data_IF_392770696521
#
_entry.id   IF_392770696521
#
_cell.length_a   1.000
_cell.length_b   1.000
_cell.length_c   1.000
_cell.angle_alpha   90.00
_cell.angle_beta   90.00
_cell.angle_gamma   90.00
#
_symmetry.space_group_name_H-M   'P 1'
#
loop_
_entity.id
_entity.type
_entity.pdbx_description
1 polymer ?
#
# COMPACT_ATOMS: atom_id res chain seq x y z
N UNK A 1 -18.44 5.42 2.04
CA UNK A 1 -18.21 4.42 3.93
C UNK A 1 -18.74 3.00 3.44
N UNK A 2 -17.27 2.44 3.93
CA UNK A 2 -17.80 0.87 3.94
C UNK A 2 -18.61 0.76 4.94
N UNK A 3 -19.22 -0.88 4.37
CA UNK A 3 -19.98 -1.75 5.42
C UNK A 3 -19.04 -2.68 5.57
N UNK A 4 -18.99 -2.57 7.08
CA UNK A 4 -18.51 -3.56 7.78
C UNK A 4 -19.74 -5.08 7.90
N UNK A 5 -18.83 -5.86 7.38
CA UNK A 5 -19.69 -7.71 7.14
C UNK A 5 -20.25 -7.71 8.44
N UNK A 6 -19.24 -7.98 9.52
CA UNK A 6 -19.17 -8.61 10.90
C UNK A 6 -20.16 -7.86 11.67
N UNK A 7 -20.82 -6.50 11.95
CA UNK A 7 -21.17 -5.97 12.55
C UNK A 7 -22.42 -5.10 11.76
N UNK A 8 -22.74 -5.31 10.34
CA UNK A 8 -23.99 -5.02 9.33
C UNK A 8 -24.04 -3.63 9.16
N UNK A 9 -23.06 -2.79 10.06
CA UNK A 9 -23.48 -1.34 9.93
C UNK A 9 -21.85 -0.40 8.95
N UNK A 10 -22.76 0.68 8.65
CA UNK A 10 -21.58 1.43 7.85
C UNK A 10 -20.60 2.15 9.29
N UNK A 11 -19.24 1.79 8.70
CA UNK A 11 -18.40 2.14 9.78
C UNK A 11 -17.67 3.04 8.88
N UNK A 12 -17.54 4.26 9.92
CA UNK A 12 -16.79 5.92 9.52
C UNK A 12 -15.12 5.07 9.18
N UNK A 13 -14.88 5.59 7.54
CA UNK A 13 -13.78 5.66 6.78
C UNK A 13 -13.17 7.27 7.21
N UNK A 14 -11.94 7.22 7.12
CA UNK A 14 -11.32 8.40 8.30
C UNK A 14 -10.99 9.24 6.52
N UNK A 15 -11.15 8.87 5.57
CA UNK A 15 -11.21 9.85 4.73
C UNK A 15 -12.16 9.32 3.62
N UNK A 16 -12.93 10.21 3.14
CA UNK A 16 -13.97 10.21 2.13
C UNK A 16 -13.81 9.70 0.65
N UNK A 17 -14.64 9.48 -0.06
CA UNK A 17 -14.46 9.05 -1.30
C UNK A 17 -13.73 10.00 -2.51
N UNK A 18 -14.45 11.18 -1.89
CA UNK A 18 -13.82 12.48 -2.83
C UNK A 18 -12.58 13.40 -2.52
N UNK A 19 -12.52 13.19 -1.20
CA UNK A 19 -11.19 13.46 -0.47
C UNK A 19 -9.91 12.16 -1.18
N UNK A 20 -10.10 10.85 -1.03
CA UNK A 20 -9.63 9.75 -1.65
C UNK A 20 -9.34 10.20 -2.79
N UNK A 21 -10.03 10.31 -4.02
CA UNK A 21 -10.11 10.86 -5.15
C UNK A 21 -9.19 11.84 -5.37
N UNK A 22 -9.33 13.07 -4.80
CA UNK A 22 -7.76 14.04 -4.58
C UNK A 22 -6.86 13.83 -4.60
N UNK A 23 -6.43 12.99 -3.58
CA UNK A 23 -5.27 12.62 -3.45
C UNK A 23 -4.81 11.73 -4.22
N UNK A 24 -5.50 10.75 -4.80
CA UNK A 24 -5.26 9.94 -5.80
C UNK A 24 -4.75 10.63 -7.01
N UNK A 25 -5.27 11.78 -7.14
CA UNK A 25 -5.21 12.49 -8.77
C UNK A 25 -4.11 13.38 -8.63
N UNK A 26 -3.72 14.03 -7.27
CA UNK A 26 -3.23 14.78 -7.08
C UNK A 26 -1.34 13.86 -7.01
N UNK A 27 -1.39 12.93 -6.92
CA UNK A 27 -0.23 11.84 -6.58
C UNK A 27 -0.55 10.75 -8.18
N UNK A 28 -0.66 11.62 -9.00
CA UNK A 28 -1.06 10.91 -10.56
C UNK A 28 -1.31 8.72 -10.61
N UNK A 29 -1.99 9.27 -9.55
CA UNK A 29 -2.40 7.65 -9.00
C UNK A 29 -1.08 6.73 -8.78
N UNK A 30 -0.09 6.86 -8.80
CA UNK A 30 1.17 6.03 -8.41
C UNK A 30 1.17 6.27 -6.73
N UNK A 31 2.15 4.89 -6.19
CA UNK A 31 2.01 4.95 -5.33
C UNK A 31 3.27 5.62 -4.65
N UNK A 32 3.14 6.43 -3.38
CA UNK A 32 4.55 7.20 -3.11
C UNK A 32 5.55 6.13 -2.58
N UNK A 33 5.36 4.94 -1.95
CA UNK A 33 6.62 4.28 -1.50
C UNK A 33 7.18 3.62 -2.55
N UNK A 34 6.35 2.82 -3.57
CA UNK A 34 6.84 1.96 -4.49
C UNK A 34 6.95 2.51 -5.94
N UNK A 35 6.53 3.35 -6.15
CA UNK A 35 5.89 3.87 -7.63
C UNK A 35 5.00 3.09 -8.60
N UNK A 36 4.51 1.99 -8.21
CA UNK A 36 3.53 1.43 -9.04
C UNK A 36 2.46 2.75 -8.93
N UNK A 37 2.69 2.15 -10.85
CA UNK A 37 1.42 3.43 -11.40
C UNK A 37 0.10 2.03 -11.64
N UNK A 38 -0.97 2.92 -10.65
CA UNK A 38 -2.31 2.87 -10.64
C UNK A 38 -2.90 2.96 -12.13
N UNK A 39 -1.95 3.59 -13.06
CA UNK A 39 -3.13 3.86 -14.10
C UNK A 39 -3.04 2.92 -15.26
N UNK A 40 -1.31 1.88 -15.18
CA UNK A 40 -1.19 0.92 -16.30
C UNK A 40 -2.01 -0.20 -16.53
N UNK A 41 -2.85 -0.59 -15.63
CA UNK A 41 -3.80 -1.38 -15.35
C UNK A 41 -4.37 -1.89 -14.70
N UNK A 42 -6.04 -2.14 -15.11
CA UNK A 42 -7.30 -2.02 -14.52
C UNK A 42 -7.07 -2.79 -12.83
N UNK A 43 -6.22 -3.80 -12.99
CA UNK A 43 -5.77 -4.46 -11.68
C UNK A 43 -5.03 -3.71 -10.82
N UNK A 44 -3.72 -2.83 -11.08
CA UNK A 44 -3.34 -1.59 -10.67
C UNK A 44 -4.46 -0.76 -9.92
N UNK A 45 -5.37 -0.24 -10.42
CA UNK A 45 -6.33 0.63 -10.10
C UNK A 45 -7.00 0.10 -8.93
N UNK A 46 -7.41 -1.00 -9.01
CA UNK A 46 -7.95 -1.76 -7.92
C UNK A 46 -6.86 -2.03 -6.58
N UNK A 47 -6.27 -1.94 -6.65
CA UNK A 47 -5.23 -2.02 -5.20
C UNK A 47 -4.77 -0.56 -4.58
N UNK A 48 -5.16 -0.09 -5.49
CA UNK A 48 -4.84 1.75 -4.99
C UNK A 48 -5.95 2.27 -4.07
N UNK A 49 -4.82 3.35 -2.75
CA UNK A 49 -5.58 3.33 -1.67
C UNK A 49 -4.77 4.87 -1.44
N UNK A 50 -5.74 5.49 -0.26
CA UNK A 50 -4.77 6.40 0.56
C UNK A 50 -4.22 6.22 1.92
N UNK A 51 -3.07 6.36 2.28
CA UNK A 51 -2.32 6.29 3.40
C UNK A 51 -2.36 7.48 4.14
N UNK A 52 -1.92 7.34 5.46
CA UNK A 52 -1.44 8.39 6.51
C UNK A 52 -0.17 8.15 6.74
N UNK A 53 0.38 9.48 6.11
CA UNK A 53 1.70 9.01 6.16
C UNK A 53 1.91 8.83 8.13
N UNK A 54 1.76 9.98 8.98
CA UNK A 54 1.52 9.49 10.30
C UNK A 54 0.46 9.24 10.28
N UNK A 55 0.08 7.84 11.27
CA UNK A 55 -0.70 7.22 11.73
C UNK A 55 -2.01 8.17 12.24
N UNK A 56 -3.33 7.73 12.24
CA UNK A 56 -4.29 8.47 13.08
C UNK A 56 -4.31 8.17 14.59
N UNK A 57 -4.26 7.05 14.62
CA UNK A 57 -3.26 6.33 16.56
C UNK A 57 -2.18 7.62 17.45
N UNK A 58 -1.73 7.63 16.51
CA UNK A 58 -0.62 8.85 17.03
C UNK A 58 -1.04 10.73 16.47
N UNK A 59 -2.21 10.44 16.34
CA UNK A 59 -2.16 12.36 16.33
C UNK A 59 -2.23 12.51 14.71
N UNK A 60 -1.74 12.26 14.03
CA UNK A 60 -2.04 12.25 12.71
C UNK A 60 -3.05 12.97 12.12
N UNK A 61 -3.06 14.53 11.36
CA UNK A 61 -3.79 15.42 11.12
C UNK A 61 -4.41 14.86 9.47
N UNK A 62 -5.85 14.83 9.59
CA UNK A 62 -6.61 14.25 8.02
C UNK A 62 -6.04 15.55 7.11
N UNK A 63 -5.33 15.87 6.99
CA UNK A 63 -4.45 17.29 6.10
C UNK A 63 -4.10 16.76 4.91
N UNK A 64 -3.88 17.32 3.47
CA UNK A 64 -3.44 16.45 2.74
C UNK A 64 -2.19 16.21 2.50
N UNK A 65 -1.49 17.11 3.52
CA UNK A 65 0.04 16.67 3.63
C UNK A 65 0.31 15.81 3.89
N UNK A 66 -0.86 15.13 5.16
CA UNK A 66 -0.58 13.61 5.67
C UNK A 66 -1.10 12.39 4.87
N UNK A 67 -1.36 12.75 3.45
CA UNK A 67 -2.30 12.04 3.06
C UNK A 67 -1.27 11.25 1.68
N UNK A 68 -1.18 10.52 1.35
CA UNK A 68 -0.39 10.05 0.15
C UNK A 68 -1.14 8.89 -1.14
N UNK A 69 -0.98 8.97 -1.73
CA UNK A 69 -1.78 7.80 -2.53
C UNK A 69 -0.64 6.35 -2.63
N UNK A 70 -1.18 5.20 -2.27
CA UNK A 70 -0.56 4.21 -1.79
C UNK A 70 -1.32 2.68 -2.13
N UNK A 71 -0.06 1.71 -2.97
CA UNK A 71 -1.06 0.63 -3.17
C UNK A 71 -1.14 0.05 -2.08
N UNK A 72 -2.01 -1.19 -1.92
CA UNK A 72 -2.29 -2.56 -0.53
C UNK A 72 -1.34 -2.91 -0.19
N UNK A 73 -0.52 -3.17 -0.74
CA UNK A 73 1.54 -4.28 -0.26
C UNK A 73 1.69 -2.57 0.47
N UNK A 74 2.04 -1.96 -0.07
CA UNK A 74 3.03 -0.90 0.69
C UNK A 74 1.85 -0.39 1.72
N UNK A 75 1.12 -0.01 1.60
CA UNK A 75 0.44 0.39 3.16
C UNK A 75 0.33 -1.00 4.19
N UNK A 76 -0.02 -2.08 3.69
CA UNK A 76 0.25 -3.27 4.29
C UNK A 76 1.48 -3.56 5.19
N UNK A 77 2.83 -2.94 4.28
CA UNK A 77 3.82 -3.46 5.08
C UNK A 77 4.13 -2.02 5.75
N UNK A 78 4.23 -0.76 5.85
CA UNK A 78 4.21 -0.34 6.80
C UNK A 78 3.17 -0.43 7.84
N UNK A 79 2.16 -0.54 7.77
CA UNK A 79 1.36 -0.88 9.07
C UNK A 79 0.90 0.13 9.85
N UNK A 80 1.22 0.68 11.29
CA UNK A 80 1.20 1.30 11.88
C UNK A 80 2.17 1.97 12.71
N UNK A 81 3.47 1.50 11.98
CA UNK A 81 4.72 2.14 12.75
C UNK A 81 4.56 3.30 12.49
N UNK A 82 5.32 4.18 13.36
CA UNK A 82 5.61 5.75 13.12
C UNK A 82 6.89 6.22 12.75
N UNK A 83 7.17 6.92 11.83
CA UNK A 83 8.67 7.22 11.28
C UNK A 83 9.09 8.76 11.83
N UNK A 84 10.22 9.49 11.69
CA UNK A 84 10.20 10.71 11.82
C UNK A 84 9.75 11.77 10.76
N UNK A 85 9.84 10.69 9.02
CA UNK A 85 9.48 11.39 8.06
C UNK A 85 9.00 10.41 7.51
N UNK A 86 8.84 11.03 5.98
CA UNK A 86 8.38 10.09 4.96
C UNK A 86 8.84 9.39 4.14
N UNK A 87 10.10 9.96 4.05
CA UNK A 87 11.61 9.32 3.82
C UNK A 87 11.93 7.87 4.57
N UNK A 88 12.11 7.67 5.38
CA UNK A 88 12.40 6.77 6.80
C UNK A 88 11.25 5.49 6.46
N UNK A 89 9.90 6.18 6.16
CA UNK A 89 8.92 4.97 6.15
C UNK A 89 9.15 4.83 4.60
N UNK A 90 9.41 5.07 3.74
CA UNK A 90 9.67 5.05 2.45
C UNK A 90 10.71 3.60 2.35
N UNK A 91 12.13 4.06 2.81
CA UNK A 91 13.06 3.30 3.02
C UNK A 91 12.34 1.91 3.63
N UNK A 92 11.70 2.04 4.47
CA UNK A 92 11.50 0.91 5.07
C UNK A 92 10.54 0.18 4.54
N UNK A 93 9.41 0.46 3.73
CA UNK A 93 8.72 -0.39 2.87
C UNK A 93 9.30 -0.77 2.05
N UNK A 94 10.25 0.15 1.10
CA UNK A 94 11.29 -0.70 -0.13
C UNK A 94 11.82 -2.17 0.47
N UNK A 95 12.70 -1.59 1.76
CA UNK A 95 13.43 -2.82 2.10
C UNK A 95 12.25 -4.06 2.61
N UNK A 96 11.41 -3.55 3.20
CA UNK A 96 10.66 -5.07 3.61
C UNK A 96 9.96 -5.52 1.96
N UNK A 97 10.04 -4.89 1.37
CA UNK A 97 9.59 -5.56 -0.29
C UNK A 97 10.62 -6.74 -0.61
N UNK A 98 11.60 -5.30 -0.81
CA UNK A 98 12.74 -6.36 -1.33
C UNK A 98 13.29 -7.90 -0.57
N UNK A 99 12.78 -7.54 0.74
CA UNK A 99 12.84 -8.82 1.83
C UNK A 99 11.75 -10.12 1.47
N UNK A 100 11.14 -9.87 1.32
CA UNK A 100 9.69 -10.13 1.00
C UNK A 100 9.85 -10.87 -0.67
N UNK A 101 10.21 -10.44 -1.44
CA UNK A 101 10.59 -10.75 -3.03
C UNK A 101 11.74 -12.03 -2.97
N UNK A 102 12.77 -11.59 -1.90
CA UNK A 102 13.43 -12.57 -1.69
C UNK A 102 13.36 -13.71 -1.23
N UNK A 103 12.40 -13.53 -0.35
CA UNK A 103 11.90 -14.94 0.32
C UNK A 103 10.62 -15.66 -0.66
N UNK A 104 9.73 -15.50 -1.56
CA UNK A 104 8.96 -15.42 -2.18
C UNK A 104 9.95 -15.99 -3.54
N UNK A 105 10.79 -15.54 -3.78
CA UNK A 105 11.73 -16.27 -5.00
C UNK A 105 12.41 -17.59 -4.57
N UNK A 106 13.09 -17.46 -3.12
CA UNK A 106 13.22 -18.86 -2.62
C UNK A 106 12.38 -20.14 -2.15
N UNK A 107 11.35 -19.54 -2.19
CA UNK A 107 10.03 -20.42 -1.50
C UNK A 107 9.10 -21.22 -2.94
N UNK A 108 9.19 -20.53 -4.09
CA UNK A 108 8.05 -20.28 -5.30
C UNK A 108 9.48 -20.89 -6.15
N UNK A 109 10.64 -20.68 -6.03
CA UNK A 109 11.39 -21.22 -7.33
C UNK A 109 11.61 -22.89 -7.73
N UNK A 110 10.60 -23.35 -8.80
CA UNK A 110 10.43 -24.73 -9.27
C UNK A 110 11.58 -25.06 -9.52
N UNK A 111 11.97 -26.15 -9.12
CA UNK A 111 13.23 -26.97 -9.24
C UNK A 111 13.13 -27.36 -10.55
N UNK A 112 14.15 -27.03 -11.70
CA UNK A 112 13.85 -27.50 -12.72
C UNK A 112 14.03 -29.31 -12.49
N UNK A 113 13.06 -29.60 -13.24
CA UNK A 113 12.52 -30.29 -13.55
C UNK A 113 14.09 -31.30 -14.03
N UNK A 114 13.93 -32.79 -13.40
CA UNK A 114 15.39 -33.62 -13.62
C UNK A 114 14.95 -33.35 -15.22
N UNK A 115 15.83 -33.48 -15.74
CA UNK A 115 15.93 -34.10 -17.42
C UNK A 115 16.00 -35.53 -17.22
N UNK A 116 14.96 -35.74 -17.92
CA UNK A 116 14.64 -37.36 -17.81
C UNK A 116 15.63 -37.87 -18.62
N UNK A 117 16.67 -38.92 -17.90
CA UNK A 117 17.76 -39.62 -18.25
C UNK A 117 17.02 -40.45 -18.97
N UNK A 118 17.26 -40.67 -20.41
CA UNK A 118 17.10 -41.62 -21.26
C UNK A 118 17.60 -42.70 -21.20
#
# INVERSE_FOLDING_TARGET
MPLSLMTLSVVASPVTLQEGLKILQRDDHRCQYCGLDGRASFENALVMRVDFVLPRARKGKKDPGNLVACCIPCNTIKGTRVYANFDEAKAFVLKQREELRKNWESKTARPFARSAKA
#
